data_IF_213216779211
#
_entry.id   IF_213216779211
#
_cell.length_a   1.000
_cell.length_b   1.000
_cell.length_c   1.000
_cell.angle_alpha   90.00
_cell.angle_beta   90.00
_cell.angle_gamma   90.00
#
_symmetry.space_group_name_H-M   'P 1'
#
loop_
_entity.id
_entity.type
_entity.pdbx_description
1 polymer ?
#
# COMPACT_ATOMS: atom_id res chain seq x y z
N UNK A 1 -1.68 9.76 -24.85
CA UNK A 1 -1.29 8.87 -23.17
C UNK A 1 -3.11 9.53 -22.30
N UNK A 2 -3.34 7.93 -22.20
CA UNK A 2 -4.16 8.15 -20.94
C UNK A 2 -4.12 8.48 -19.32
N UNK A 3 -4.85 9.33 -18.76
CA UNK A 3 -4.17 10.29 -17.86
C UNK A 3 -4.13 9.13 -16.69
N UNK A 4 -3.16 9.42 -15.93
CA UNK A 4 -3.57 8.53 -14.49
C UNK A 4 -4.39 9.04 -13.45
N UNK A 5 -4.98 7.94 -12.96
CA UNK A 5 -5.94 7.16 -11.83
C UNK A 5 -4.95 7.75 -10.76
N UNK A 6 -5.48 8.63 -9.50
CA UNK A 6 -4.95 9.26 -8.77
C UNK A 6 -5.26 9.44 -7.10
N UNK A 7 -5.27 8.74 -6.22
CA UNK A 7 -6.34 8.56 -4.96
C UNK A 7 -5.26 8.81 -4.27
N UNK A 8 -5.60 9.40 -2.83
CA UNK A 8 -4.86 9.32 -1.59
C UNK A 8 -5.73 8.53 -0.41
N UNK A 9 -4.96 7.41 0.13
CA UNK A 9 -5.99 6.72 1.37
C UNK A 9 -5.54 7.57 2.75
N UNK A 10 -6.20 7.97 3.87
CA UNK A 10 -5.75 8.25 5.27
C UNK A 10 -6.12 7.10 5.67
N UNK A 11 -4.65 6.79 7.11
CA UNK A 11 -5.15 5.84 7.80
C UNK A 11 -3.87 5.01 8.26
N UNK A 12 -3.38 4.43 8.52
CA UNK A 12 -2.13 3.64 9.09
C UNK A 12 -2.06 2.29 8.11
N UNK A 13 -1.02 2.57 7.22
CA UNK A 13 -0.59 1.78 6.29
C UNK A 13 -0.33 0.60 6.69
N UNK A 14 -0.92 -0.77 6.40
CA UNK A 14 -0.08 -2.09 6.88
C UNK A 14 0.52 -2.98 6.50
N UNK A 15 1.17 -3.98 6.33
CA UNK A 15 1.70 -4.95 5.18
C UNK A 15 1.27 -6.11 5.59
N UNK A 16 1.09 -6.94 4.66
CA UNK A 16 0.46 -8.15 4.30
C UNK A 16 0.94 -8.88 5.47
N UNK A 17 -0.07 -9.76 6.18
CA UNK A 17 0.29 -10.39 7.31
C UNK A 17 0.84 -12.00 6.35
N UNK A 18 2.05 -12.40 7.73
CA UNK A 18 2.19 -14.44 6.99
C UNK A 18 1.21 -14.64 7.45
N UNK A 19 1.12 -16.11 6.99
CA UNK A 19 0.07 -16.45 7.02
C UNK A 19 0.47 -17.64 8.01
N UNK A 20 -0.53 -18.05 8.95
CA UNK A 20 -0.38 -18.70 10.16
C UNK A 20 -0.86 -19.97 10.54
N UNK A 21 -0.38 -20.85 10.75
CA UNK A 21 -0.97 -22.22 11.18
C UNK A 21 -1.55 -22.34 12.54
N UNK A 22 -3.30 -23.14 12.27
CA UNK A 22 -3.67 -23.34 13.95
C UNK A 22 -3.79 -24.61 13.39
N UNK A 23 -3.89 -25.37 14.12
CA UNK A 23 -4.70 -27.02 14.55
C UNK A 23 -5.76 -27.10 14.88
N UNK A 24 -6.43 -27.67 13.69
CA UNK A 24 -7.84 -28.09 13.81
C UNK A 24 -7.94 -28.94 14.97
N UNK A 25 -9.24 -29.20 15.36
CA UNK A 25 -10.17 -30.11 16.18
C UNK A 25 -9.87 -31.33 15.83
N UNK A 26 -9.29 -31.71 14.35
CA UNK A 26 -9.24 -33.35 13.76
C UNK A 26 -7.62 -33.31 13.99
N UNK A 27 -6.40 -32.85 14.01
CA UNK A 27 -5.50 -32.55 14.27
C UNK A 27 -4.69 -32.29 13.42
N UNK A 28 -5.28 -31.94 12.04
CA UNK A 28 -4.78 -31.50 10.80
C UNK A 28 -4.28 -30.13 10.82
N UNK A 29 -3.65 -29.53 10.18
CA UNK A 29 -2.71 -28.08 10.39
C UNK A 29 -3.61 -26.93 9.09
N UNK A 30 -3.79 -26.05 9.57
CA UNK A 30 -4.47 -24.86 8.31
C UNK A 30 -3.51 -23.48 8.66
N UNK A 31 -3.45 -23.26 7.25
CA UNK A 31 -2.88 -21.66 7.17
C UNK A 31 -4.11 -20.81 6.86
N UNK A 32 -3.95 -19.77 7.75
CA UNK A 32 -4.70 -18.80 7.76
C UNK A 32 -4.24 -17.29 7.79
N UNK A 33 -5.01 -16.66 7.25
CA UNK A 33 -4.59 -14.57 7.26
C UNK A 33 -4.98 -14.40 8.57
N UNK A 34 -4.22 -14.08 9.20
CA UNK A 34 -4.70 -13.12 10.63
C UNK A 34 -5.52 -12.02 10.21
N UNK A 35 -5.69 -11.49 9.67
CA UNK A 35 -6.30 -10.46 9.16
C UNK A 35 -6.16 -8.98 9.55
N UNK A 36 -4.39 -8.80 10.16
CA UNK A 36 -3.79 -7.59 10.52
C UNK A 36 -3.84 -6.02 9.47
N UNK A 37 -4.03 -6.99 8.55
CA UNK A 37 -4.36 -5.80 7.54
C UNK A 37 -5.86 -5.20 6.82
N UNK A 38 -6.68 -5.74 7.45
CA UNK A 38 -8.16 -5.95 6.72
C UNK A 38 -8.60 -4.37 7.07
N UNK A 39 -8.43 -3.76 7.96
CA UNK A 39 -8.98 -2.46 8.21
C UNK A 39 -8.15 -1.05 7.15
N UNK A 40 -7.28 -1.40 6.69
CA UNK A 40 -5.82 -0.50 5.94
C UNK A 40 -6.12 -1.29 4.32
N UNK A 41 -7.16 -2.45 4.20
CA UNK A 41 -6.73 -2.92 2.95
C UNK A 41 -8.65 -2.14 2.65
N UNK A 42 -9.47 -2.09 3.19
CA UNK A 42 -10.59 -1.37 3.33
C UNK A 42 -11.02 -0.05 3.05
N UNK A 43 -9.90 0.75 3.63
CA UNK A 43 -9.25 1.94 3.75
C UNK A 43 -9.07 2.16 2.56
N UNK A 44 -8.51 1.58 1.59
CA UNK A 44 -7.92 1.71 0.10
C UNK A 44 -8.84 1.43 -1.00
N UNK A 45 -9.73 0.46 -0.67
CA UNK A 45 -10.93 0.02 -1.37
C UNK A 45 -11.79 1.02 -1.46
N UNK A 46 -12.34 1.72 -0.07
CA UNK A 46 -12.88 2.68 -0.51
C UNK A 46 -12.82 3.92 -1.39
N UNK A 47 -10.99 4.16 -1.15
CA UNK A 47 -10.83 5.46 -1.96
C UNK A 47 -10.49 5.50 -3.70
N UNK A 48 -10.27 3.98 -3.72
CA UNK A 48 -9.82 3.41 -5.06
C UNK A 48 -11.33 3.34 -6.25
N UNK A 49 -12.36 2.77 -4.90
CA UNK A 49 -13.98 2.52 -6.05
C UNK A 49 -14.21 4.38 -6.56
N UNK A 50 -13.75 5.49 -5.51
CA UNK A 50 -14.03 6.72 -5.96
C UNK A 50 -13.38 6.87 -7.37
N UNK A 51 -12.81 6.25 -7.69
CA UNK A 51 -11.66 6.73 -9.24
C UNK A 51 -11.63 5.35 -9.87
N UNK A 52 -11.65 4.62 -9.69
CA UNK A 52 -11.68 3.18 -10.87
C UNK A 52 -12.23 3.08 -11.86
N UNK A 53 -11.34 2.66 -12.93
CA UNK A 53 -12.49 2.78 -14.13
C UNK A 53 -13.52 2.04 -14.19
N UNK A 54 -14.49 2.09 -14.95
CA UNK A 54 -15.83 1.82 -15.45
C UNK A 54 -15.34 -0.18 -15.50
N UNK A 55 -14.51 -0.48 -16.30
CA UNK A 55 -13.97 -1.65 -16.66
C UNK A 55 -12.51 -2.21 -15.83
N UNK A 56 -11.61 -2.99 -15.44
CA UNK A 56 -10.57 -3.59 -15.47
C UNK A 56 -9.64 -2.93 -16.31
N UNK A 57 -8.79 -2.47 -15.81
CA UNK A 57 -7.17 -2.05 -17.10
C UNK A 57 -6.77 -2.76 -17.84
N UNK A 58 -6.37 -3.39 -19.04
CA UNK A 58 -5.94 -4.69 -19.39
C UNK A 58 -4.70 -3.66 -19.50
N UNK A 59 -3.80 -4.94 -19.68
CA UNK A 59 -2.38 -4.58 -20.45
C UNK A 59 -1.22 -4.08 -19.39
N UNK A 60 -0.27 -3.30 -19.68
CA UNK A 60 0.76 -3.70 -18.71
C UNK A 60 1.02 -2.32 -17.95
N UNK A 61 1.09 -2.30 -16.80
CA UNK A 61 0.37 -0.97 -15.65
C UNK A 61 1.74 -0.47 -15.56
N UNK A 62 1.98 0.79 -14.77
CA UNK A 62 2.97 1.49 -14.25
C UNK A 62 2.16 1.70 -12.99
N UNK A 63 2.82 1.70 -11.66
CA UNK A 63 2.35 1.83 -10.30
C UNK A 63 3.62 2.86 -9.07
N UNK A 64 2.93 3.90 -8.89
CA UNK A 64 3.46 4.29 -8.37
C UNK A 64 2.79 4.42 -6.69
N UNK A 65 3.76 4.57 -5.81
CA UNK A 65 2.94 4.57 -4.36
C UNK A 65 3.51 5.06 -3.55
N UNK A 66 3.91 6.20 -2.65
CA UNK A 66 4.13 6.65 -1.29
C UNK A 66 3.47 6.35 -0.37
N UNK A 67 3.81 5.45 0.45
CA UNK A 67 3.26 5.19 1.49
C UNK A 67 3.80 6.39 2.85
N UNK A 68 3.07 6.70 3.73
CA UNK A 68 3.38 8.07 4.63
C UNK A 68 3.39 7.15 5.67
N UNK A 69 4.06 6.93 6.92
CA UNK A 69 4.14 6.21 8.25
C UNK A 69 4.25 7.02 9.01
N UNK A 70 3.07 6.82 10.04
CA UNK A 70 3.31 7.31 11.35
C UNK A 70 4.58 7.94 11.74
N UNK A 71 4.84 8.92 12.68
CA UNK A 71 6.26 9.23 13.22
C UNK A 71 6.09 8.63 14.45
N UNK A 72 7.12 7.66 15.03
CA UNK A 72 7.58 7.91 16.32
C UNK A 72 7.60 8.44 16.97
N UNK A 73 7.13 8.54 18.14
CA UNK A 73 6.52 9.95 19.36
C UNK A 73 8.45 10.77 19.40
N UNK A 74 9.37 9.71 19.56
CA UNK A 74 10.54 10.30 19.68
C UNK A 74 10.83 11.07 18.58
N UNK A 75 10.62 11.29 17.64
CA UNK A 75 11.31 12.21 16.08
C UNK A 75 10.17 13.10 16.27
N UNK A 76 9.20 13.75 17.32
CA UNK A 76 8.56 15.08 17.84
C UNK A 76 8.91 15.86 19.05
N UNK A 77 9.53 16.53 18.84
CA UNK A 77 9.89 17.54 20.10
C UNK A 77 9.02 18.44 20.15
N UNK A 78 9.08 19.38 21.38
CA UNK A 78 8.02 20.29 22.27
C UNK A 78 7.25 21.51 20.79
N UNK A 79 6.05 21.41 21.28
CA UNK A 79 5.29 22.09 19.93
C UNK A 79 4.90 21.53 18.91
N UNK A 80 5.36 19.91 19.00
CA UNK A 80 5.04 19.28 17.60
C UNK A 80 5.97 19.25 16.34
N UNK A 81 7.15 19.67 16.62
CA UNK A 81 8.22 20.42 15.54
C UNK A 81 8.70 18.99 15.67
N UNK A 82 9.38 18.54 14.32
CA UNK A 82 10.17 17.57 13.95
C UNK A 82 11.83 18.04 14.58
N UNK A 83 11.71 16.98 15.35
CA UNK A 83 13.62 17.40 16.11
C UNK A 83 14.60 17.47 14.83
N UNK A 84 15.69 18.18 15.10
CA UNK A 84 16.36 18.20 13.74
C UNK A 84 16.79 17.02 13.21
N UNK A 85 17.23 15.82 13.81
CA UNK A 85 17.67 14.10 13.14
C UNK A 85 16.61 13.44 12.28
N UNK A 86 15.45 13.73 12.94
CA UNK A 86 14.53 12.97 12.44
C UNK A 86 14.44 12.92 10.89
N UNK A 87 14.97 11.19 10.68
CA UNK A 87 14.97 10.97 9.02
C UNK A 87 13.51 11.58 7.90
N UNK A 88 13.43 11.25 7.10
CA UNK A 88 12.47 11.48 5.76
C UNK A 88 12.19 10.48 5.53
N UNK A 89 13.00 9.33 5.37
CA UNK A 89 12.91 8.23 4.77
C UNK A 89 12.33 7.22 6.27
N UNK A 90 11.51 6.37 5.84
CA UNK A 90 11.38 4.86 6.79
C UNK A 90 12.11 3.98 6.67
N UNK A 91 13.14 3.89 7.40
CA UNK A 91 14.31 2.41 6.96
C UNK A 91 14.13 1.60 7.78
N UNK A 92 13.27 1.66 8.90
CA UNK A 92 13.17 0.66 10.11
C UNK A 92 12.76 -0.40 10.04
N UNK A 93 13.75 -1.50 10.25
CA UNK A 93 13.65 -2.83 10.63
C UNK A 93 12.35 -3.58 10.84
N UNK A 94 11.77 -4.84 10.28
CA UNK A 94 11.40 -5.82 10.38
C UNK A 94 9.67 -5.89 10.56
N UNK A 95 9.24 -4.76 10.40
CA UNK A 95 7.58 -4.55 10.75
C UNK A 95 6.61 -4.23 9.01
N UNK A 96 7.40 -3.01 8.16
CA UNK A 96 6.92 -2.64 7.47
C UNK A 96 7.58 -2.51 6.05
N UNK A 97 7.65 -3.77 5.36
CA UNK A 97 8.69 -4.00 4.61
C UNK A 97 7.82 -3.34 3.60
N UNK A 98 8.78 -2.88 2.67
CA UNK A 98 7.76 -2.64 1.47
C UNK A 98 7.20 -3.20 0.20
N UNK A 99 7.56 -4.82 0.39
CA UNK A 99 6.93 -5.51 -0.36
C UNK A 99 5.65 -5.85 0.16
N UNK A 100 5.90 -6.22 1.89
CA UNK A 100 4.72 -6.29 2.36
C UNK A 100 3.41 -5.53 2.02
N UNK A 101 3.93 -3.84 2.57
CA UNK A 101 3.22 -2.76 2.33
C UNK A 101 2.58 -3.19 0.83
N UNK A 102 3.09 -2.78 -0.16
CA UNK A 102 2.78 -3.55 -1.68
C UNK A 102 1.85 -3.89 -1.81
N UNK A 103 2.27 -5.50 -1.39
CA UNK A 103 1.21 -6.50 -1.52
C UNK A 103 0.02 -6.67 -1.03
N UNK A 104 -0.50 -5.80 0.17
CA UNK A 104 -1.54 -5.74 1.11
C UNK A 104 -2.52 -4.68 0.15
N UNK A 105 -1.64 -4.04 -0.56
CA UNK A 105 -2.29 -2.73 -1.28
C UNK A 105 -2.84 -3.03 -2.45
N UNK A 106 -2.16 -3.45 -3.21
CA UNK A 106 -2.30 -4.19 -5.00
C UNK A 106 -3.47 -5.44 -4.55
N UNK A 107 -3.14 -6.13 -3.52
CA UNK A 107 -4.30 -7.44 -3.53
C UNK A 107 -5.63 -6.64 -3.48
N UNK A 108 -5.77 -5.34 -2.92
CA UNK A 108 -7.30 -5.07 -2.57
C UNK A 108 -7.83 -4.40 -3.98
N UNK A 109 -6.54 -3.85 -4.85
CA UNK A 109 -6.85 -2.92 -6.12
C UNK A 109 -7.52 -3.74 -7.31
N UNK A 110 -6.73 -5.32 -7.50
CA UNK A 110 -7.14 -6.41 -8.02
C UNK A 110 -8.54 -6.78 -7.43
N UNK A 111 -8.63 -7.16 -5.74
CA UNK A 111 -10.07 -7.61 -5.68
C UNK A 111 -10.77 -6.76 -6.11
N UNK A 112 -11.11 -5.61 -5.82
CA UNK A 112 -11.77 -4.73 -6.49
C UNK A 112 -12.12 -4.08 -8.10
N UNK A 113 -11.69 -4.98 -8.21
CA UNK A 113 -11.40 -4.49 -10.05
C UNK A 113 -11.14 -3.48 -10.82
N UNK A 114 -9.92 -2.94 -9.99
CA UNK A 114 -8.82 -2.03 -10.92
C UNK A 114 -8.28 -2.43 -11.74
N UNK A 115 -7.71 -3.66 -11.90
CA UNK A 115 -7.13 -4.54 -13.04
C UNK A 115 -7.74 -5.69 -12.94
N UNK A 116 -7.24 -6.82 -13.79
CA UNK A 116 -7.55 -8.36 -13.88
C UNK A 116 -6.54 -9.25 -12.89
N UNK A 117 -5.59 -8.39 -13.16
CA UNK A 117 -4.46 -9.50 -12.05
C UNK A 117 -3.54 -8.08 -12.12
N UNK A 118 -2.66 -8.74 -10.56
CA UNK A 118 -1.48 -8.01 -10.25
C UNK A 118 -0.15 -8.03 -11.41
N UNK A 119 -0.26 -9.59 -11.80
CA UNK A 119 0.68 -9.22 -12.51
C UNK A 119 0.94 -8.42 -14.01
N UNK A 120 -0.26 -7.88 -14.39
CA UNK A 120 0.00 -6.81 -14.93
C UNK A 120 0.87 -5.53 -15.02
N UNK A 121 1.45 -5.49 -13.35
CA UNK A 121 1.94 -4.25 -13.08
C UNK A 121 4.00 -4.64 -13.41
N UNK A 122 4.13 -4.16 -14.62
CA UNK A 122 5.22 -4.10 -15.05
C UNK A 122 6.30 -3.19 -14.26
N UNK A 123 6.01 -1.91 -14.18
CA UNK A 123 6.83 -1.25 -13.57
C UNK A 123 6.16 -0.44 -12.06
N UNK A 124 6.92 -0.83 -10.87
CA UNK A 124 6.46 -0.40 -9.72
C UNK A 124 7.53 0.68 -8.94
N UNK A 125 7.21 1.73 -8.40
CA UNK A 125 8.01 2.64 -7.99
C UNK A 125 7.00 2.76 -6.63
N UNK A 126 7.91 2.66 -5.59
CA UNK A 126 7.61 2.29 -3.84
C UNK A 126 8.49 3.18 -3.23
N UNK A 127 7.89 4.04 -2.41
CA UNK A 127 8.49 4.66 -1.63
C UNK A 127 7.98 4.58 -0.10
N UNK A 128 8.67 4.73 1.42
CA UNK A 128 8.33 4.55 2.02
C UNK A 128 8.52 5.59 2.95
N UNK A 129 7.90 6.80 3.36
CA UNK A 129 8.80 8.05 3.90
C UNK A 129 7.47 7.90 5.37
N UNK A 130 8.07 9.30 6.38
CA UNK A 130 7.60 9.44 7.57
C UNK A 130 7.14 10.43 7.44
N UNK A 131 6.17 10.97 7.56
CA UNK A 131 4.88 11.72 7.30
C UNK A 131 5.72 13.02 8.25
N UNK A 132 5.06 14.11 7.78
CA UNK A 132 5.89 15.57 7.58
C UNK A 132 4.90 16.03 8.81
N UNK A 133 5.55 16.91 9.66
CA UNK A 133 4.89 17.63 10.61
C UNK A 133 4.06 18.43 9.89
N UNK A 134 2.99 17.66 11.31
CA UNK A 134 1.23 17.99 10.36
C UNK A 134 0.36 17.15 9.32
N UNK A 135 1.54 16.14 9.01
CA UNK A 135 0.84 15.13 7.92
C UNK A 135 0.37 13.91 8.53
N UNK A 136 -0.94 13.72 8.09
CA UNK A 136 -1.40 12.49 8.20
C UNK A 136 -0.99 10.96 7.52
N UNK A 137 -0.60 10.17 8.68
CA UNK A 137 0.05 8.69 7.65
C UNK A 137 -1.24 8.38 6.21
N UNK A 138 -0.92 7.88 5.65
CA UNK A 138 -1.60 6.98 4.84
C UNK A 138 -0.49 6.77 3.37
N UNK A 139 -1.02 6.72 2.08
CA UNK A 139 -0.54 6.01 0.74
C UNK A 139 -1.34 7.25 -0.40
N UNK A 140 -0.26 7.42 -1.20
CA UNK A 140 -0.96 8.50 -2.16
C UNK A 140 -0.22 6.93 -3.23
N UNK A 141 -1.27 7.28 -4.40
CA UNK A 141 -1.27 5.67 -5.30
C UNK A 141 -1.28 6.99 -6.60
N UNK A 142 -0.93 6.40 -7.90
CA UNK A 142 -1.00 6.47 -9.26
C UNK A 142 -0.82 5.58 -10.02
N UNK A 143 -1.90 5.18 -10.88
CA UNK A 143 -1.97 4.03 -11.54
C UNK A 143 -2.16 4.49 -13.21
N UNK A 144 -1.21 4.12 -13.97
CA UNK A 144 -1.14 4.33 -15.03
C UNK A 144 -0.91 3.07 -16.42
N UNK A 145 -1.66 3.27 -16.94
CA UNK A 145 -1.18 2.18 -18.51
C UNK A 145 -0.02 2.53 -19.67
N UNK A 146 0.76 1.43 -19.14
CA UNK A 146 1.96 1.92 -20.25
C UNK A 146 1.37 1.67 -21.86
N UNK A 147 1.84 1.96 -22.73
CA UNK A 147 1.82 1.64 -24.14
C UNK A 147 2.81 0.94 -24.58
N UNK A 148 2.52 -0.58 -24.98
CA UNK A 148 3.57 -1.30 -25.31
C UNK A 148 3.90 -0.40 -26.70
N UNK A 149 5.11 -0.71 -26.18
CA UNK A 149 6.32 0.30 -27.79
C UNK A 149 6.42 -0.96 -28.93
N UNK A 150 6.69 -0.71 -29.67
CA UNK A 150 7.88 -1.93 -30.72
C UNK A 150 8.89 -2.00 -30.67
N UNK A 151 8.95 -3.01 -29.98
CA UNK A 151 10.53 -2.72 -29.48
C UNK A 151 11.34 -4.18 -30.28
#
# INVERSE_FOLDING_TARGET
MAEPYVFRVDGDPKPQPRTRMARLPNGALRNYDPGTANGWKELVAAEAKKVRPGAPLEGPLLLQIRFIMRRPQDHIGKGGALKPWAPRFCSSRGRNDVDNLFKSSTDVLTQIGFWQDDGQIAVAHIAKVYAAAGERPGAEFCIRSLEEGVG
#
